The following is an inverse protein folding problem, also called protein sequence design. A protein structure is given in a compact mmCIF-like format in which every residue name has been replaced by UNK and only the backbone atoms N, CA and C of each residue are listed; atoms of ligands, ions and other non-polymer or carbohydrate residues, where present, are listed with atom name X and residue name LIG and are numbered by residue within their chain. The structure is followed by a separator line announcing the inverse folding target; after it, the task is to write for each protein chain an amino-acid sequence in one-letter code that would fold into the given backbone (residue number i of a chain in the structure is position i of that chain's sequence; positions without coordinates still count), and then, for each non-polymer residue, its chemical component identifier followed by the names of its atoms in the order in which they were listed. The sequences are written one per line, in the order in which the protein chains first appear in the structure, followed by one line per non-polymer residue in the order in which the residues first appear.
data_IF_270396552253
#
_entry.id   IF_270396552253
#
_cell.length_a   1.000
_cell.length_b   1.000
_cell.length_c   1.000
_cell.angle_alpha   90.00
_cell.angle_beta   90.00
_cell.angle_gamma   90.00
#
_symmetry.space_group_name_H-M   'P 1'
#
loop_
_entity.id
_entity.type
_entity.pdbx_description
1 polymer ?
#
# COMPACT_ATOMS: atom_id res chain seq x y z
N UNK A 1 17.30 -2.67 20.95
CA UNK A 1 16.56 -2.76 20.22
C UNK A 1 16.82 -1.55 19.45
N UNK A 2 16.61 -1.35 17.88
CA UNK A 2 16.42 -0.21 17.01
C UNK A 2 14.95 -0.45 16.25
N UNK A 3 14.18 0.31 15.78
CA UNK A 3 13.16 0.25 14.85
C UNK A 3 13.52 0.53 13.76
N UNK A 4 13.65 -0.37 12.44
CA UNK A 4 14.32 -0.22 11.23
C UNK A 4 12.97 0.28 10.04
N UNK A 5 13.36 0.92 9.11
CA UNK A 5 12.05 1.37 7.62
C UNK A 5 12.91 0.86 7.22
N UNK A 6 12.49 -0.52 5.99
CA UNK A 6 12.63 -1.16 4.81
C UNK A 6 12.25 -0.46 3.98
N UNK A 7 12.59 1.11 3.25
CA UNK A 7 11.70 2.04 2.70
C UNK A 7 11.28 1.27 1.18
N UNK A 8 12.58 0.16 0.70
CA UNK A 8 13.00 -0.16 -0.62
C UNK A 8 11.53 -0.87 -0.60
N UNK A 9 10.86 -1.68 0.60
CA UNK A 9 9.82 -2.95 0.80
C UNK A 9 8.63 -2.22 1.50
N UNK A 10 8.80 -0.67 2.00
CA UNK A 10 7.85 -0.37 2.80
C UNK A 10 7.45 -1.02 4.51
N UNK A 11 8.34 -2.27 4.68
CA UNK A 11 8.34 -2.85 6.09
C UNK A 11 8.94 -2.04 6.94
N UNK A 12 8.37 -1.84 8.46
CA UNK A 12 8.71 -1.62 9.88
C UNK A 12 9.20 -2.89 11.20
N UNK A 13 10.57 -3.01 10.54
CA UNK A 13 10.91 -4.02 12.09
C UNK A 13 11.91 -3.67 13.13
N UNK A 14 11.88 -4.47 14.13
CA UNK A 14 12.52 -4.41 15.48
C UNK A 14 14.20 -5.13 14.96
N UNK A 15 15.02 -4.69 15.12
CA UNK A 15 16.80 -5.25 15.69
C UNK A 15 17.50 -4.81 16.13
N UNK A 16 18.64 -5.82 16.50
CA UNK A 16 19.40 -5.40 17.37
C UNK A 16 20.33 -4.33 16.86
N UNK A 17 20.98 -3.23 17.48
CA UNK A 17 21.65 -2.23 16.80
C UNK A 17 22.86 -2.91 16.39
N UNK A 18 23.24 -4.38 17.32
CA UNK A 18 24.82 -5.09 16.25
C UNK A 18 24.32 -5.46 15.39
N UNK A 19 23.18 -5.95 14.42
CA UNK A 19 22.67 -5.96 12.81
C UNK A 19 22.32 -4.97 12.27
N UNK A 20 22.50 -3.36 12.67
CA UNK A 20 22.68 -2.38 12.01
C UNK A 20 24.20 -1.89 11.33
N UNK A 21 24.27 -1.69 10.24
CA UNK A 21 25.55 -0.71 9.25
C UNK A 21 24.82 0.14 8.86
N UNK A 22 26.56 0.94 8.52
CA UNK A 22 26.05 2.17 8.08
C UNK A 22 26.48 1.70 6.97
N UNK A 23 25.28 2.75 5.85
CA UNK A 23 25.08 2.58 4.55
C UNK A 23 25.95 3.52 3.85
N UNK A 24 26.95 2.82 3.07
CA UNK A 24 28.17 3.72 1.76
C UNK A 24 27.43 4.67 0.87
N UNK A 25 27.66 5.29 0.57
CA UNK A 25 27.46 6.70 0.08
C UNK A 25 26.84 6.20 -1.53
N UNK A 26 27.76 4.79 -1.90
CA UNK A 26 27.60 4.39 -3.28
C UNK A 26 26.22 3.95 -3.37
N UNK A 27 25.53 3.36 -2.17
CA UNK A 27 23.81 2.72 -2.12
C UNK A 27 23.33 3.33 -1.84
N UNK A 28 23.37 4.72 -1.70
CA UNK A 28 22.24 6.07 -1.46
C UNK A 28 21.96 6.37 -3.09
N UNK A 29 22.91 6.51 -3.66
CA UNK A 29 22.42 6.94 -5.59
C UNK A 29 20.85 6.75 -5.72
N UNK A 30 20.73 5.63 -5.42
CA UNK A 30 19.27 5.35 -6.12
C UNK A 30 18.16 5.50 -4.89
N UNK A 31 16.81 6.54 -5.24
CA UNK A 31 15.87 6.99 -4.80
C UNK A 31 15.38 5.55 -3.57
N UNK A 32 15.15 5.46 -2.61
CA UNK A 32 14.16 4.35 -2.38
C UNK A 32 12.79 3.74 -3.43
N UNK A 33 12.98 2.70 -3.73
CA UNK A 33 11.82 2.19 -4.56
C UNK A 33 10.34 1.64 -4.13
N UNK A 34 10.11 2.02 -2.81
CA UNK A 34 8.48 1.72 -2.23
C UNK A 34 7.84 2.78 -2.30
N UNK A 35 7.08 2.96 -2.86
CA UNK A 35 5.92 3.42 -2.71
C UNK A 35 4.68 3.63 -1.61
N UNK A 36 4.38 4.32 -1.27
CA UNK A 36 3.15 4.30 -0.35
C UNK A 36 2.15 4.48 -0.91
N UNK A 37 0.65 3.69 -0.86
CA UNK A 37 0.14 4.18 -1.95
C UNK A 37 -1.10 3.68 -0.88
N UNK A 38 -2.55 4.86 -1.67
CA UNK A 38 -3.50 4.47 -0.59
C UNK A 38 -4.51 4.10 -1.95
N UNK A 39 -4.92 3.67 -1.83
CA UNK A 39 -6.42 3.46 -2.71
C UNK A 39 -7.55 4.25 -2.86
N UNK A 40 -7.47 4.51 -4.35
CA UNK A 40 -8.32 6.34 -4.32
C UNK A 40 -9.80 5.85 -4.52
N UNK A 41 -10.65 6.53 -3.80
CA UNK A 41 -12.17 6.75 -3.74
C UNK A 41 -12.56 5.79 -2.82
N UNK A 42 -12.11 4.86 -1.77
CA UNK A 42 -12.17 4.20 -0.59
C UNK A 42 -12.37 4.94 0.92
N UNK A 43 -12.82 4.31 1.25
CA UNK A 43 -12.54 4.63 2.67
C UNK A 43 -13.83 3.11 3.77
N UNK A 44 -13.48 3.07 5.28
CA UNK A 44 -13.79 1.91 5.91
C UNK A 44 -15.22 1.81 5.79
N UNK A 45 -16.17 0.75 6.01
CA UNK A 45 -17.38 0.56 6.08
C UNK A 45 -18.36 1.27 7.81
N UNK A 46 -17.39 0.63 8.66
CA UNK A 46 -17.40 1.36 9.74
C UNK A 46 -17.46 2.94 9.65
N UNK A 47 -18.03 3.61 10.16
CA UNK A 47 -17.74 5.03 10.46
C UNK A 47 -16.31 5.31 11.42
N UNK A 48 -15.22 4.63 11.07
CA UNK A 48 -14.20 4.26 11.88
C UNK A 48 -12.86 5.10 11.38
N UNK A 49 -11.98 5.36 11.62
CA UNK A 49 -10.72 6.44 11.29
C UNK A 49 -9.79 5.32 10.60
N UNK A 50 -9.66 4.18 10.87
CA UNK A 50 -9.06 2.79 10.83
C UNK A 50 -9.64 2.16 10.12
N UNK A 51 -8.61 0.91 9.50
CA UNK A 51 -9.29 0.16 8.37
C UNK A 51 -9.48 -1.19 9.56
N UNK A 52 -10.41 -1.47 9.69
CA UNK A 52 -10.43 -3.19 10.28
C UNK A 52 -9.49 -4.10 10.47
N UNK A 53 -9.19 -5.00 10.70
CA UNK A 53 -8.27 -5.89 10.96
C UNK A 53 -8.26 -7.45 9.69
N UNK A 54 -9.89 -7.79 9.39
CA UNK A 54 -10.57 -8.38 8.41
C UNK A 54 -10.39 -7.52 7.26
N UNK A 55 -10.31 -6.19 7.07
CA UNK A 55 -10.53 -5.62 5.44
C UNK A 55 -8.83 -5.98 5.30
N UNK A 56 -7.49 -5.33 6.28
CA UNK A 56 -6.49 -5.39 6.06
C UNK A 56 -5.87 -6.94 5.59
N UNK A 57 -6.66 -7.88 6.63
CA UNK A 57 -5.63 -9.26 6.06
C UNK A 57 -6.67 -9.90 4.67
N UNK A 58 -7.54 -9.39 4.08
CA UNK A 58 -8.35 -9.95 2.83
C UNK A 58 -7.34 -9.11 1.69
N UNK A 59 -7.09 -7.26 1.90
CA UNK A 59 -6.13 -6.90 0.88
C UNK A 59 -4.81 -7.65 0.86
N UNK A 60 -4.13 -8.23 2.18
CA UNK A 60 -3.14 -8.86 1.84
C UNK A 60 -3.47 -10.09 1.12
N UNK A 61 -4.37 -11.07 1.03
CA UNK A 61 -4.81 -12.11 0.32
C UNK A 61 -4.93 -11.65 -0.95
N UNK A 62 -5.86 -10.80 -1.43
CA UNK A 62 -6.11 -10.11 -2.78
C UNK A 62 -4.73 -9.82 -3.31
N UNK A 63 -4.14 -8.92 -3.09
CA UNK A 63 -2.54 -7.81 -3.38
C UNK A 63 -1.00 -8.10 -3.02
N UNK A 64 -1.27 -9.03 -2.36
CA UNK A 64 0.20 -9.59 -1.89
C UNK A 64 0.79 -10.48 -2.85
N UNK A 65 1.61 -10.33 -3.58
CA UNK A 65 2.63 -11.24 -4.66
C UNK A 65 1.96 -11.50 -5.91
N UNK A 66 0.79 -10.43 -5.74
CA UNK A 66 0.13 -10.48 -7.31
C UNK A 66 0.83 -9.04 -8.61
N UNK A 67 0.95 -9.50 -9.88
CA UNK A 67 1.34 -8.01 -10.77
C UNK A 67 -0.18 -7.23 -11.04
N UNK A 68 0.32 -6.13 -11.02
CA UNK A 68 -0.91 -5.37 -11.77
C UNK A 68 -0.58 -4.02 -12.88
N UNK A 69 -1.15 -3.04 -12.60
CA UNK A 69 -1.33 -1.51 -13.50
C UNK A 69 -1.36 -0.92 -12.05
N UNK A 70 -0.98 0.36 -11.70
CA UNK A 70 -0.73 1.35 -11.13
C UNK A 70 -0.89 2.65 -11.73
N UNK A 71 -2.28 3.39 -11.76
CA UNK A 71 -2.59 4.41 -12.31
C UNK A 71 -2.95 5.30 -11.38
N UNK A 72 -1.37 6.29 -11.15
CA UNK A 72 -1.08 7.43 -10.15
C UNK A 72 -2.57 8.60 -10.39
N UNK A 73 -3.31 8.63 -9.05
CA UNK A 73 -4.42 9.82 -9.15
C UNK A 73 -4.18 11.08 -8.83
N UNK A 74 -3.33 10.91 -7.71
CA UNK A 74 -2.82 12.32 -6.77
C UNK A 74 -1.66 11.87 -5.92
N UNK A 75 -0.62 12.57 -6.40
CA UNK A 75 0.32 12.55 -5.69
C UNK A 75 0.27 13.26 -3.99
N UNK A 76 0.58 12.47 -2.80
CA UNK A 76 0.44 12.96 -1.39
C UNK A 76 1.29 13.51 -1.12
N UNK A 77 2.71 12.49 -0.76
CA UNK A 77 3.98 13.35 0.17
C UNK A 77 4.96 12.44 -1.05
N UNK A 78 6.04 13.46 -0.74
CA UNK A 78 7.54 12.34 -1.58
C UNK A 78 7.43 10.70 -0.76
N UNK A 79 7.91 9.91 -1.76
CA UNK A 79 7.15 8.52 -1.69
C UNK A 79 5.91 8.19 -1.45
N UNK A 80 4.90 8.79 -1.23
CA UNK A 80 3.24 8.37 -1.21
C UNK A 80 2.21 8.77 -2.70
N UNK A 81 1.51 8.38 -2.85
CA UNK A 81 0.36 8.14 -3.69
C UNK A 81 -1.23 7.63 -3.26
N UNK A 82 -1.98 8.51 -3.70
CA UNK A 82 -3.46 7.76 -4.17
C UNK A 82 -3.32 7.20 -5.66
N UNK A 83 -3.88 6.30 -5.80
CA UNK A 83 -3.90 5.28 -6.88
C UNK A 83 -5.24 4.44 -7.17
N UNK A 84 -5.47 4.29 -8.47
CA UNK A 84 -6.33 2.89 -9.11
C UNK A 84 -5.55 2.02 -9.09
N UNK A 85 -5.79 0.43 -8.71
CA UNK A 85 -5.27 -0.45 -8.57
C UNK A 85 -6.02 -1.55 -9.31
N UNK A 86 -5.39 -1.81 -10.74
CA UNK A 86 -5.68 -3.32 -11.53
C UNK A 86 -4.92 -4.45 -11.14
N UNK A 87 -5.74 -5.56 -10.86
CA UNK A 87 -4.68 -6.71 -10.49
C UNK A 87 -4.67 -7.64 -11.52
N UNK A 88 -3.21 -8.21 -11.59
CA UNK A 88 -3.67 -9.20 -12.62
C UNK A 88 -3.00 -11.19 -11.60
N UNK A 89 -4.05 -11.83 -11.69
CA UNK A 89 -4.15 -13.04 -10.39
C UNK A 89 -2.95 -14.06 -11.28
N UNK A 90 -2.05 -14.25 -10.09
CA UNK A 90 -1.05 -15.29 -11.20
C UNK A 90 -1.72 -16.62 -11.39
N UNK A 91 -3.19 -16.62 -11.04
CA UNK A 91 -3.92 -18.04 -11.53
C UNK A 91 -4.56 -18.16 -12.91
N UNK A 92 -4.65 -16.66 -13.12
CA UNK A 92 -5.73 -15.99 -14.25
C UNK A 92 -4.78 -14.74 -14.93
N UNK A 93 -3.73 -15.11 -15.90
CA UNK A 93 -3.22 -14.37 -16.77
C UNK A 93 -3.88 -13.52 -17.39
N UNK A 94 -5.35 -13.83 -18.16
CA UNK A 94 -5.58 -13.04 -18.92
C UNK A 94 -6.71 -12.77 -18.33
N UNK A 95 -7.39 -12.15 -16.69
CA UNK A 95 -8.07 -11.60 -16.37
C UNK A 95 -7.03 -10.58 -15.53
N UNK A 96 -7.84 -9.70 -15.56
CA UNK A 96 -7.78 -8.70 -14.49
C UNK A 96 -8.62 -8.23 -13.71
N UNK A 97 -8.82 -7.82 -12.33
CA UNK A 97 -9.34 -6.61 -11.60
C UNK A 97 -9.17 -5.28 -10.84
N UNK A 98 -10.71 -4.49 -10.98
CA UNK A 98 -10.01 -3.23 -10.40
C UNK A 98 -9.92 -3.81 -8.75
N UNK A 99 -8.83 -3.37 -7.61
CA UNK A 99 -8.88 -4.25 -6.25
C UNK A 99 -10.00 -3.21 -5.79
N UNK A 100 -10.47 -1.86 -5.99
CA UNK A 100 -11.34 -1.13 -5.23
C UNK A 100 -12.66 -1.51 -5.70
N UNK A 101 -12.89 -1.74 -6.59
CA UNK A 101 -14.40 -2.65 -7.21
C UNK A 101 -15.02 -4.07 -6.13
N UNK A 102 -13.67 -4.60 -6.27
CA UNK A 102 -13.50 -6.06 -5.87
C UNK A 102 -13.36 -5.61 -4.18
N UNK A 103 -13.30 -4.65 -3.13
CA UNK A 103 -13.26 -4.30 -2.16
C UNK A 103 -14.69 -4.33 -1.78
N UNK A 104 -15.37 -3.57 -2.56
CA UNK A 104 -16.42 -2.92 -2.25
C UNK A 104 -17.81 -3.84 -2.48
N UNK A 105 -17.67 -4.77 -3.70
CA UNK A 105 -18.52 -5.49 -3.91
C UNK A 105 -18.19 -7.13 -2.55
N UNK A 106 -17.23 -7.63 -1.84
CA UNK A 106 -17.13 -8.00 -0.64
C UNK A 106 -17.32 -7.49 0.46
N UNK A 107 -18.04 -6.05 0.33
CA UNK A 107 -18.60 -5.44 1.46
C UNK A 107 -17.52 -5.13 2.69
N UNK A 108 -16.23 -4.85 1.68
CA UNK A 108 -15.24 -4.61 3.32
C UNK A 108 -14.51 -2.88 2.52
N UNK A 109 -14.83 -2.12 1.66
CA UNK A 109 -15.12 -0.84 1.70
C UNK A 109 -16.25 -0.19 1.02
N UNK A 110 -16.08 1.06 1.05
CA UNK A 110 -17.28 2.08 0.61
C UNK A 110 -16.62 3.25 -0.51
N UNK A 111 -17.31 3.33 -1.57
CA UNK A 111 -17.47 3.99 -2.32
C UNK A 111 -17.13 5.72 -2.19
N UNK A 112 -15.92 6.07 -1.73
CA UNK A 112 -15.96 7.60 -1.75
C UNK A 112 -15.95 8.55 -2.70
N UNK A 113 -16.80 9.51 -2.85
CA UNK A 113 -17.08 10.39 -3.81
C UNK A 113 -15.93 11.40 -4.20
N UNK A 114 -15.14 11.91 -2.81
CA UNK A 114 -14.05 12.69 -2.44
C UNK A 114 -12.91 12.09 -2.64
N UNK A 115 -11.79 12.39 -2.97
CA UNK A 115 -10.46 11.52 -2.43
C UNK A 115 -9.89 12.34 -1.50
N UNK A 116 -10.03 11.65 -0.11
CA UNK A 116 -9.23 12.45 0.91
C UNK A 116 -7.89 13.03 0.60
N UNK A 117 -7.51 14.14 0.58
CA UNK A 117 -6.40 14.55 -0.21
C UNK A 117 -4.96 14.86 1.36
N UNK A 118 -5.65 14.61 2.46
CA UNK A 118 -4.73 14.34 3.68
C UNK A 118 -5.05 13.46 3.87
N UNK A 119 -4.90 11.97 3.88
CA UNK A 119 -4.78 10.90 4.56
C UNK A 119 -2.84 10.51 4.50
N UNK A 120 -3.04 10.27 5.97
CA UNK A 120 -1.36 9.59 6.01
C UNK A 120 -1.85 8.18 6.09
N UNK A 121 -1.42 7.49 4.36
CA UNK A 121 -1.24 5.93 5.30
C UNK A 121 0.29 5.55 6.14
N UNK A 122 -1.17 4.67 7.03
CA UNK A 122 -0.03 4.29 8.06
C UNK A 122 0.89 3.55 7.29
N UNK A 123 2.44 3.62 7.63
CA UNK A 123 3.69 2.30 7.46
C UNK A 123 3.69 1.57 8.64
#
# INVERSE_FOLDING_TARGET
MVQVSLEDWGRLLWRRMNDVYLLEERFQQLPWQGIICGLAYTGPVTDTSTWPKETNDLCRLLLEGQRGWIKIVHPLRRGAALVKLEVQPKNSPNGTYDARDTLIQLGHAELRTKVTVDVYPAI
#
